data_IF_234449908424
#
_entry.id   IF_234449908424
#
_cell.length_a   1.000
_cell.length_b   1.000
_cell.length_c   1.000
_cell.angle_alpha   90.00
_cell.angle_beta   90.00
_cell.angle_gamma   90.00
#
_symmetry.space_group_name_H-M   'P 1'
#
loop_
_entity.id
_entity.type
_entity.pdbx_description
1 polymer ?
#
# COMPACT_ATOMS: atom_id res chain seq x y z
N UNK A 1 6.00 0.78 11.09
CA UNK A 1 4.73 0.32 10.13
C UNK A 1 4.33 -0.32 10.71
N UNK A 2 3.15 -0.96 10.60
CA UNK A 2 2.02 -2.46 11.86
C UNK A 2 1.64 -2.61 10.34
N UNK A 3 1.97 -4.07 9.63
CA UNK A 3 1.66 -4.87 8.84
C UNK A 3 0.17 -5.69 9.31
N UNK A 4 -0.80 -5.57 9.24
CA UNK A 4 -2.15 -6.10 9.19
C UNK A 4 -2.69 -7.03 8.17
N UNK A 5 -1.70 -6.80 6.51
CA UNK A 5 -2.59 -7.80 5.84
C UNK A 5 -3.16 -9.44 6.43
N UNK A 6 -2.52 -10.28 7.07
CA UNK A 6 -2.72 -11.30 7.23
C UNK A 6 -4.18 -11.30 8.27
N UNK A 7 -4.61 -10.49 8.98
CA UNK A 7 -5.41 -10.83 10.02
C UNK A 7 -6.78 -9.32 9.40
N UNK A 8 -8.16 -9.90 9.88
CA UNK A 8 -9.06 -9.33 9.29
C UNK A 8 -9.46 -8.14 9.44
N UNK A 9 -10.39 -7.06 9.30
CA UNK A 9 -10.10 -5.43 9.49
C UNK A 9 -10.30 -5.54 10.94
N UNK A 10 -11.43 -5.54 11.51
CA UNK A 10 -11.76 -5.63 13.47
C UNK A 10 -10.81 -5.55 13.95
N UNK A 11 -9.37 -7.09 13.77
CA UNK A 11 -8.24 -7.05 14.31
C UNK A 11 -7.32 -6.10 14.22
N UNK A 12 -7.18 -5.88 13.00
CA UNK A 12 -6.56 -5.05 12.66
C UNK A 12 -6.50 -3.96 13.10
N UNK A 13 -7.15 -3.28 13.20
CA UNK A 13 -7.92 -1.88 13.62
C UNK A 13 -7.63 -2.01 15.58
N UNK A 14 -8.00 -2.88 15.88
CA UNK A 14 -7.90 -3.40 17.57
C UNK A 14 -6.13 -3.14 17.57
N UNK A 15 -5.35 -3.89 16.91
CA UNK A 15 -4.17 -3.73 16.87
C UNK A 15 -3.10 -1.96 16.55
N UNK A 16 -3.68 -1.73 15.55
CA UNK A 16 -4.07 -0.32 15.58
C UNK A 16 -3.75 0.48 16.44
N UNK A 17 -4.68 1.00 16.74
CA UNK A 17 -5.42 1.85 18.14
C UNK A 17 -4.05 1.54 18.90
N UNK A 18 -4.18 0.17 19.39
CA UNK A 18 -2.59 0.45 20.58
C UNK A 18 -1.58 0.83 20.11
N UNK A 19 -1.27 0.44 18.66
CA UNK A 19 0.29 0.75 18.22
C UNK A 19 -0.03 2.77 18.46
N UNK A 20 -0.95 2.85 17.71
CA UNK A 20 -0.88 4.65 17.16
C UNK A 20 -1.41 5.00 18.85
N UNK A 21 -1.69 4.81 19.79
CA UNK A 21 -1.61 5.60 21.26
C UNK A 21 -0.40 6.27 21.57
N UNK A 22 0.70 4.40 21.35
CA UNK A 22 2.25 4.72 21.76
C UNK A 22 2.99 5.63 21.05
N UNK A 23 2.39 5.27 19.48
CA UNK A 23 3.13 6.36 18.68
C UNK A 23 2.80 7.82 19.34
N UNK A 24 1.69 8.08 19.31
CA UNK A 24 0.86 9.37 19.42
C UNK A 24 1.51 9.79 20.90
N UNK A 25 2.13 9.27 21.75
CA UNK A 25 2.98 10.15 22.81
C UNK A 25 4.18 9.93 22.46
N UNK A 26 4.85 9.74 21.50
CA UNK A 26 6.20 9.72 21.27
C UNK A 26 6.14 10.54 19.58
N UNK A 27 5.22 11.64 19.48
CA UNK A 27 5.06 12.13 17.92
C UNK A 27 5.59 11.67 16.60
N UNK A 28 5.24 10.21 16.72
CA UNK A 28 5.57 9.34 15.52
C UNK A 28 4.12 9.20 14.88
N UNK A 29 4.34 9.28 13.10
CA UNK A 29 3.44 9.36 12.08
C UNK A 29 3.57 7.34 12.16
N UNK A 30 2.14 6.39 12.41
CA UNK A 30 2.19 5.24 12.42
C UNK A 30 1.39 4.88 11.12
N UNK A 31 2.20 4.12 9.62
CA UNK A 31 2.04 3.42 8.83
C UNK A 31 0.97 2.40 9.12
N UNK A 32 -0.40 2.58 8.76
CA UNK A 32 -0.87 1.33 8.77
C UNK A 32 -1.00 0.21 7.44
N UNK A 33 -1.20 -1.03 7.60
CA UNK A 33 -1.43 -1.68 6.34
C UNK A 33 -3.13 -3.08 6.55
N UNK A 34 -3.76 -2.31 5.74
CA UNK A 34 -4.92 -3.45 5.87
C UNK A 34 -5.54 -3.96 4.34
N UNK A 35 -6.02 -4.79 4.24
CA UNK A 35 -6.18 -5.98 3.26
C UNK A 35 -5.03 -6.56 2.49
N UNK A 36 -5.07 -7.92 1.54
CA UNK A 36 -3.77 -8.36 1.68
C UNK A 36 -3.78 -7.85 0.13
N UNK A 37 -2.61 -7.14 -0.45
CA UNK A 37 -1.85 -6.92 -1.27
C UNK A 37 -1.80 -8.22 -2.36
N UNK A 38 -1.53 -8.56 -3.68
CA UNK A 38 -1.01 -9.50 -4.02
C UNK A 38 -0.59 -9.79 -4.67
N UNK A 39 0.16 -10.97 -5.07
CA UNK A 39 1.31 -11.67 -5.25
C UNK A 39 1.92 -12.68 -4.05
N UNK A 40 3.05 -12.90 -3.80
CA UNK A 40 3.66 -13.21 -3.35
C UNK A 40 5.22 -12.80 -2.28
N UNK A 41 5.16 -12.82 -1.07
CA UNK A 41 5.64 -11.94 -0.37
C UNK A 41 5.82 -12.42 0.99
N UNK A 42 7.03 -12.71 1.86
CA UNK A 42 7.31 -13.40 3.07
C UNK A 42 7.04 -14.57 3.26
N UNK A 43 6.96 -15.77 2.02
CA UNK A 43 6.06 -17.00 1.94
C UNK A 43 4.41 -17.25 2.10
N UNK A 44 3.94 -15.83 1.72
CA UNK A 44 2.22 -15.57 1.70
C UNK A 44 2.50 -15.58 0.19
N UNK A 45 1.71 -16.62 -0.32
CA UNK A 45 1.21 -16.40 -1.45
C UNK A 45 -0.49 -16.30 -1.28
N UNK A 46 -0.61 -14.93 -2.23
CA UNK A 46 -2.11 -14.62 -2.06
C UNK A 46 -2.66 -14.93 -3.59
N UNK A 47 -2.08 -15.55 -4.56
CA UNK A 47 -2.68 -15.88 -5.79
C UNK A 47 -4.30 -16.47 -5.75
N UNK A 48 -3.96 -17.09 -5.10
CA UNK A 48 -5.21 -17.61 -4.96
C UNK A 48 -6.94 -17.35 -4.51
N UNK A 49 -6.64 -15.84 -3.88
CA UNK A 49 -7.53 -14.84 -3.14
C UNK A 49 -8.29 -14.77 -3.88
N UNK A 50 -9.71 -14.64 -3.34
CA UNK A 50 -10.74 -13.65 -4.46
C UNK A 50 -10.67 -12.08 -4.55
N UNK A 51 -10.63 -11.92 -5.94
CA UNK A 51 -10.12 -10.49 -6.26
C UNK A 51 -10.91 -9.51 -5.29
N UNK A 52 -12.24 -9.70 -4.63
CA UNK A 52 -12.57 -8.87 -4.15
C UNK A 52 -12.25 -8.23 -2.48
N UNK A 53 -11.32 -9.85 -2.32
CA UNK A 53 -10.23 -9.28 -0.95
C UNK A 53 -9.18 -8.97 -1.25
N UNK A 54 -8.73 -8.31 -2.70
CA UNK A 54 -7.65 -7.64 -3.08
C UNK A 54 -7.54 -6.15 -3.18
N UNK A 55 -8.67 -5.54 -2.97
CA UNK A 55 -9.06 -4.19 -2.80
C UNK A 55 -10.13 -3.64 -1.80
N UNK A 56 -9.44 -2.47 -1.43
CA UNK A 56 -9.83 -1.59 -0.28
C UNK A 56 -11.23 -0.98 -0.77
N UNK A 57 -12.12 -1.40 0.10
CA UNK A 57 -13.60 -0.86 -0.20
C UNK A 57 -13.72 0.53 0.50
N UNK A 58 -14.51 1.88 0.10
CA UNK A 58 -14.80 2.84 0.46
C UNK A 58 -14.96 3.14 1.66
N UNK A 59 -16.02 1.74 2.24
CA UNK A 59 -16.63 1.38 3.67
C UNK A 59 -14.64 0.93 4.39
N UNK A 60 -14.34 0.38 3.90
CA UNK A 60 -13.01 -0.31 5.26
C UNK A 60 -12.39 0.95 5.65
N UNK A 61 -11.88 2.11 4.01
CA UNK A 61 -11.43 3.42 3.90
C UNK A 61 -12.14 4.22 5.25
N UNK A 62 -13.72 4.41 5.61
CA UNK A 62 -14.54 4.68 6.39
C UNK A 62 -14.08 4.46 8.16
N UNK A 63 -14.26 3.48 7.74
CA UNK A 63 -14.02 2.35 8.92
C UNK A 63 -12.56 2.50 9.22
N UNK A 64 -11.23 2.68 8.58
CA UNK A 64 -10.06 2.89 9.38
C UNK A 64 -9.64 4.52 9.59
N UNK A 65 -10.37 5.24 8.75
CA UNK A 65 -10.49 6.82 9.72
C UNK A 65 -10.83 7.01 10.72
N UNK A 66 -12.35 6.51 10.97
CA UNK A 66 -12.84 6.43 12.07
C UNK A 66 -12.28 5.68 13.52
N UNK A 67 -12.02 4.24 13.33
CA UNK A 67 -10.89 4.11 14.07
C UNK A 67 -9.56 4.93 14.88
N UNK A 68 -9.43 5.32 13.61
CA UNK A 68 -7.52 5.62 14.06
C UNK A 68 -7.44 7.37 14.01
N UNK A 69 -8.25 8.29 13.53
CA UNK A 69 -7.70 9.88 13.26
C UNK A 69 -8.10 10.16 15.12
N UNK A 70 -8.80 9.72 15.88
CA UNK A 70 -9.29 10.51 17.24
C UNK A 70 -8.02 10.19 17.76
N UNK A 71 -7.39 9.01 17.67
CA UNK A 71 -6.28 9.09 18.13
C UNK A 71 -4.54 9.89 18.05
N UNK A 72 -4.12 9.72 16.73
CA UNK A 72 -3.19 10.29 16.27
C UNK A 72 -3.29 10.05 15.07
N UNK A 73 -1.64 10.53 14.87
CA UNK A 73 -1.46 10.33 13.06
C UNK A 73 -1.18 9.46 12.31
N UNK A 74 -1.63 9.15 11.42
CA UNK A 74 -1.76 8.04 10.95
C UNK A 74 -1.03 7.79 8.99
N UNK A 75 -0.74 6.92 8.26
CA UNK A 75 -0.59 6.85 7.30
C UNK A 75 -1.33 5.51 6.98
N UNK A 76 -2.01 5.65 5.57
CA UNK A 76 -2.94 3.73 5.35
C UNK A 76 -2.64 3.41 4.21
N UNK A 77 -1.95 2.53 3.99
CA UNK A 77 -1.48 1.73 2.71
C UNK A 77 -2.74 0.46 2.53
N UNK A 78 -4.00 1.22 1.18
CA UNK A 78 -4.54 0.74 0.53
C UNK A 78 -4.63 -0.46 -0.62
N UNK A 79 -5.35 -1.43 -0.57
CA UNK A 79 -5.13 -2.04 -1.69
C UNK A 79 -6.04 -2.07 -2.85
N UNK A 80 -5.32 -1.54 -4.63
CA UNK A 80 -6.17 -1.38 -5.54
C UNK A 80 -5.49 -1.89 -6.36
N UNK A 81 -5.27 -3.08 -6.71
CA UNK A 81 -4.53 -4.09 -8.04
C UNK A 81 -2.90 -3.83 -7.36
N UNK A 82 -2.40 -3.37 -6.56
CA UNK A 82 -0.93 -3.38 -6.35
C UNK A 82 -0.24 -4.90 -5.83
N UNK A 83 1.02 -4.84 -6.43
CA UNK A 83 1.21 -6.47 -5.92
C UNK A 83 2.60 -6.39 -5.56
N UNK A 84 3.09 -7.33 -4.45
CA UNK A 84 3.98 -7.56 -4.19
C UNK A 84 4.98 -8.81 -5.02
N UNK A 85 6.40 -8.61 -4.78
CA UNK A 85 7.21 -9.57 -5.25
C UNK A 85 7.45 -9.08 -7.09
N UNK A 86 8.09 -10.88 -7.53
CA UNK A 86 8.25 -10.86 -8.98
C UNK A 86 7.45 -11.00 -9.52
N UNK A 87 7.08 -10.10 -10.95
CA UNK A 87 5.96 -9.27 -11.25
C UNK A 87 6.35 -10.04 -12.76
N UNK A 88 5.56 -10.70 -14.08
CA UNK A 88 5.86 -10.06 -15.04
C UNK A 88 5.39 -8.98 -16.29
N UNK A 89 6.03 -8.20 -16.74
CA UNK A 89 5.60 -7.33 -17.62
C UNK A 89 4.37 -6.67 -18.25
N UNK A 90 3.56 -5.63 -17.64
CA UNK A 90 2.17 -5.81 -17.86
C UNK A 90 1.57 -6.37 -17.15
N UNK A 91 1.65 -6.87 -15.88
CA UNK A 91 0.54 -8.19 -15.41
C UNK A 91 0.26 -7.24 -14.17
N UNK A 92 0.87 -6.20 -13.95
CA UNK A 92 0.14 -5.33 -13.04
C UNK A 92 -0.92 -4.41 -13.28
N UNK A 93 -1.68 -4.54 -12.78
CA UNK A 93 -3.08 -3.58 -13.27
C UNK A 93 -3.81 -2.54 -12.03
N UNK A 94 -3.38 -1.16 -11.92
CA UNK A 94 -3.82 -0.68 -11.02
C UNK A 94 -5.34 -0.13 -11.37
N UNK A 95 -5.75 -0.31 -9.95
CA UNK A 95 -7.02 0.80 -9.86
C UNK A 95 -7.04 2.12 -9.32
N UNK A 96 -6.80 3.12 -9.85
CA UNK A 96 -6.35 4.29 -8.76
C UNK A 96 -8.11 4.41 -7.82
N UNK A 97 -8.60 4.52 -8.72
CA UNK A 97 -10.04 4.86 -8.73
C UNK A 97 -10.68 4.14 -7.43
N UNK A 98 -10.31 3.43 -6.77
CA UNK A 98 -10.24 2.42 -5.56
C UNK A 98 -9.89 3.34 -4.92
N UNK A 99 -8.93 4.74 -4.78
CA UNK A 99 -8.33 5.39 -3.87
C UNK A 99 -9.65 6.92 -3.85
N UNK A 100 -9.64 7.27 -5.08
CA UNK A 100 -10.55 8.52 -5.44
C UNK A 100 -12.08 8.01 -4.14
N UNK A 101 -12.41 7.27 -4.68
CA UNK A 101 -14.05 6.64 -4.61
C UNK A 101 -14.17 6.60 -2.87
N UNK A 102 -12.74 5.63 -2.33
CA UNK A 102 -12.39 6.04 -0.75
C UNK A 102 -12.40 7.00 0.28
N UNK A 103 -11.87 7.71 -0.98
CA UNK A 103 -11.26 9.13 -0.14
C UNK A 103 -12.64 10.04 -0.46
N UNK A 104 -13.62 10.18 -1.29
CA UNK A 104 -14.61 10.63 -1.32
C UNK A 104 -16.03 10.21 -0.27
N UNK A 105 -15.46 8.78 0.23
CA UNK A 105 -16.77 8.40 0.95
C UNK A 105 -16.32 8.75 2.40
N UNK A 106 -15.08 8.92 2.72
CA UNK A 106 -14.32 9.68 3.96
C UNK A 106 -14.84 10.96 4.19
N UNK A 107 -14.39 11.63 2.80
CA UNK A 107 -14.93 13.36 2.96
C UNK A 107 -15.93 13.86 2.87
N UNK A 108 -16.88 13.02 2.54
CA UNK A 108 -18.69 13.19 2.55
C UNK A 108 -19.28 13.05 3.50
N UNK A 109 -18.40 11.95 4.29
CA UNK A 109 -19.37 11.73 5.84
C UNK A 109 -18.43 12.56 7.12
N UNK A 110 -17.06 12.92 6.68
CA UNK A 110 -16.65 14.05 7.70
C UNK A 110 -16.18 15.37 7.80
N UNK A 111 -16.23 15.61 6.17
CA UNK A 111 -15.89 16.77 5.85
C UNK A 111 -14.02 16.59 4.44
N UNK A 112 -13.99 18.16 4.36
CA UNK A 112 -13.22 17.93 3.41
C UNK A 112 -11.74 17.82 4.05
N UNK A 113 -11.16 18.62 5.32
CA UNK A 113 -10.42 18.09 5.90
C UNK A 113 -10.15 16.77 6.05
N UNK A 114 -11.38 15.76 6.11
CA UNK A 114 -10.79 14.42 6.33
C UNK A 114 -10.42 13.61 5.11
N UNK A 115 -9.94 14.53 4.27
CA UNK A 115 -8.57 13.63 3.24
C UNK A 115 -7.15 13.35 3.56
N UNK A 116 -7.17 11.66 3.56
CA UNK A 116 -6.32 10.76 4.54
C UNK A 116 -4.97 10.64 3.49
N UNK A 117 -4.16 10.29 4.50
CA UNK A 117 -2.51 10.28 3.58
C UNK A 117 -2.49 9.13 3.39
N UNK A 118 -2.43 8.27 1.99
CA UNK A 118 -2.22 7.13 1.87
C UNK A 118 -0.89 7.18 0.84
N UNK A 119 -0.32 5.38 1.22
CA UNK A 119 0.26 4.66 0.62
C UNK A 119 0.53 3.79 0.28
N UNK A 120 1.19 3.88 -1.09
CA UNK A 120 1.16 2.60 -2.23
C UNK A 120 2.34 1.89 -1.84
N UNK A 121 1.71 0.49 -1.73
CA UNK A 121 2.64 -0.97 -1.53
C UNK A 121 3.33 -1.58 -2.76
N UNK A 122 4.13 -2.03 -3.64
CA UNK A 122 4.08 -2.96 -3.92
C UNK A 122 4.14 -1.71 -5.52
N UNK A 123 4.75 -0.98 -5.83
CA UNK A 123 4.54 0.15 -7.07
C UNK A 123 5.63 -0.30 -7.91
N UNK A 124 6.73 -1.42 -7.87
CA UNK A 124 6.88 -1.79 -9.24
C UNK A 124 6.56 -2.09 -10.01
N UNK A 125 6.66 -1.99 -11.61
CA UNK A 125 5.96 -2.52 -12.57
C UNK A 125 4.82 -1.68 -13.09
N UNK A 126 4.65 -0.92 -12.16
CA UNK A 126 3.49 0.56 -12.31
C UNK A 126 3.60 1.05 -13.61
N UNK A 127 2.94 1.55 -14.08
CA UNK A 127 2.38 2.63 -15.15
C UNK A 127 2.57 3.35 -14.77
N UNK A 128 3.47 4.82 -15.54
CA UNK A 128 3.85 6.44 -14.89
C UNK A 128 2.36 7.01 -14.58
N UNK A 129 0.93 6.58 -15.37
CA UNK A 129 -0.04 7.13 -15.96
C UNK A 129 -0.72 6.97 -14.64
N UNK A 130 -0.68 5.55 -14.28
CA UNK A 130 -1.76 4.97 -12.88
C UNK A 130 -0.91 6.04 -11.38
N UNK A 131 0.66 5.97 -11.36
CA UNK A 131 0.88 6.71 -10.09
C UNK A 131 0.87 8.32 -10.19
N UNK A 132 0.88 8.31 -11.49
CA UNK A 132 0.27 10.15 -11.56
C UNK A 132 -1.01 10.17 -11.15
N UNK A 133 -1.41 9.46 -11.21
CA UNK A 133 -3.53 9.10 -10.63
C UNK A 133 -3.57 9.43 -9.37
N UNK A 134 -2.45 8.17 -9.18
CA UNK A 134 -2.48 7.79 -7.42
C UNK A 134 -2.30 9.21 -6.52
N UNK A 135 -1.11 10.08 -6.90
CA UNK A 135 -1.06 11.23 -6.44
C UNK A 135 -1.95 12.55 -6.22
N UNK A 136 -2.78 12.13 -7.27
CA UNK A 136 -4.29 13.33 -7.02
C UNK A 136 -5.18 12.72 -5.68
N UNK A 137 -5.02 10.91 -5.92
CA UNK A 137 -6.06 10.61 -4.53
C UNK A 137 -5.64 10.34 -3.09
N UNK A 138 -4.44 11.09 -2.57
CA UNK A 138 -3.51 11.44 -1.47
C UNK A 138 -2.72 10.38 -1.18
N UNK A 139 -2.24 10.07 -2.35
CA UNK A 139 -0.70 9.10 -2.24
C UNK A 139 0.69 9.98 -1.92
N UNK A 140 0.94 10.06 -0.86
CA UNK A 140 1.99 10.45 -0.06
C UNK A 140 3.48 9.61 0.19
N UNK A 141 3.66 8.45 0.11
CA UNK A 141 4.70 7.48 0.20
C UNK A 141 3.99 5.97 -1.00
N UNK A 142 5.13 5.87 -2.05
CA UNK A 142 5.14 4.55 -2.81
C UNK A 142 6.24 3.76 -2.03
N UNK A 143 6.24 2.70 -2.12
CA UNK A 143 7.08 1.48 -2.32
C UNK A 143 7.74 1.00 -3.24
N UNK A 144 8.77 0.83 -3.65
CA UNK A 144 9.53 0.19 -5.13
C UNK A 144 10.67 -0.16 -4.48
N UNK A 145 10.42 -1.90 -4.47
CA UNK A 145 11.51 -2.96 -3.89
C UNK A 145 12.03 -3.22 -5.15
N UNK A 146 11.58 -4.03 -5.94
CA UNK A 146 12.05 -5.03 -7.02
C UNK A 146 11.96 -4.51 -8.27
N UNK A 147 11.77 -3.26 -8.56
CA UNK A 147 12.58 -2.35 -9.77
C UNK A 147 13.96 -1.90 -9.04
N UNK A 148 13.80 -1.26 -7.94
CA UNK A 148 15.00 -1.11 -7.43
C UNK A 148 16.40 -2.07 -7.23
N UNK A 149 15.97 -3.34 -6.55
CA UNK A 149 16.99 -4.43 -6.49
C UNK A 149 17.12 -4.41 -8.18
N UNK A 150 16.32 -4.35 -9.16
CA UNK A 150 16.80 -5.09 -10.77
C UNK A 150 17.65 -3.84 -10.98
N UNK A 151 17.29 -2.72 -10.81
CA UNK A 151 18.03 -1.43 -11.28
C UNK A 151 19.64 -1.66 -10.40
N UNK A 152 19.76 -2.35 -9.47
CA UNK A 152 20.93 -2.08 -8.86
C UNK A 152 21.46 -3.28 -9.48
N UNK A 153 20.99 -4.70 -9.49
CA UNK A 153 21.84 -5.86 -9.43
C UNK A 153 22.18 -5.92 -11.07
N UNK A 154 21.04 -5.68 -12.28
CA UNK A 154 21.97 -5.42 -13.79
C UNK A 154 23.11 -5.30 -14.26
N UNK A 155 23.15 -3.87 -13.81
CA UNK A 155 24.18 -3.14 -14.23
C UNK A 155 25.55 -3.93 -13.50
N UNK A 156 25.50 -4.59 -12.04
CA UNK A 156 26.48 -5.42 -11.80
C UNK A 156 26.91 -6.82 -12.32
N UNK A 157 25.92 -7.28 -12.68
CA UNK A 157 25.74 -8.88 -13.45
C UNK A 157 26.47 -8.45 -14.67
N UNK A 158 25.77 -7.54 -15.38
CA UNK A 158 26.41 -7.28 -16.92
C UNK A 158 27.88 -6.98 -16.69
N UNK A 159 28.25 -5.84 -16.02
CA UNK A 159 29.74 -6.11 -15.70
C UNK A 159 30.62 -7.36 -15.54
N UNK A 160 30.23 -8.31 -14.66
CA UNK A 160 30.91 -9.82 -14.34
C UNK A 160 30.72 -10.50 -15.64
N UNK A 161 29.72 -10.26 -16.24
CA UNK A 161 29.60 -11.00 -17.44
C UNK A 161 30.17 -10.78 -18.46
N UNK A 162 30.62 -9.20 -18.59
CA UNK A 162 31.88 -8.82 -19.71
C UNK A 162 32.74 -8.88 -19.89
N UNK A 163 33.53 -9.55 -18.32
CA UNK A 163 34.60 -10.06 -18.03
C UNK A 163 35.32 -11.32 -18.10
N UNK A 164 34.30 -12.23 -18.23
CA UNK A 164 33.87 -13.40 -18.88
C UNK A 164 34.68 -13.93 -19.87
N UNK A 165 34.71 -12.67 -20.97
CA UNK A 165 35.31 -13.00 -22.21
C UNK A 165 36.99 -12.23 -22.46
N UNK A 166 37.38 -12.10 -21.40
CA UNK A 166 39.02 -11.72 -21.28
C UNK A 166 39.74 -12.76 -21.58
#
# INVERSE_FOLDING_TARGET
MFDGSVVELDENLKISKELLKECAELDIILEVEAGCVGGEEDGHDTSGLPIEKLYTTPADMVEVYEALQPIGRFIFAATFGNVHGAYKPGSVKLQPKILRDGQRAVTEKHGSDAFMDLVFHGGSGSELSDIRETLEYGVVKMNIDTDTQYAFTRPVATHILSLIHI
#
